data_IF_089097805052
#
_entry.id   IF_089097805052
#
_cell.length_a   1.000
_cell.length_b   1.000
_cell.length_c   1.000
_cell.angle_alpha   90.00
_cell.angle_beta   90.00
_cell.angle_gamma   90.00
#
_symmetry.space_group_name_H-M   'P 1'
#
loop_
_entity.id
_entity.type
_entity.pdbx_description
1 polymer ?
#
# COMPACT_ATOMS: atom_id res chain seq x y z
N UNK A 1 23.77 28.98 -50.52
CA UNK A 1 24.69 28.15 -49.57
C UNK A 1 23.99 28.76 -48.05
N UNK A 2 23.54 28.19 -47.29
CA UNK A 2 22.87 29.01 -46.22
C UNK A 2 21.91 30.06 -46.13
N UNK A 3 20.63 29.63 -44.84
CA UNK A 3 20.23 28.30 -44.11
C UNK A 3 18.48 28.23 -44.16
N UNK A 4 18.57 27.15 -43.73
CA UNK A 4 17.04 26.74 -43.42
C UNK A 4 16.79 26.78 -41.83
N UNK A 5 16.45 27.84 -41.89
CA UNK A 5 15.49 28.35 -39.93
C UNK A 5 14.37 27.38 -40.05
N UNK A 6 14.27 26.18 -39.52
CA UNK A 6 12.95 26.11 -39.20
C UNK A 6 12.70 26.76 -37.78
N UNK A 7 11.32 27.79 -38.56
CA UNK A 7 10.78 28.01 -37.62
C UNK A 7 9.70 27.25 -36.88
N UNK A 8 10.19 26.11 -35.67
CA UNK A 8 8.66 25.64 -34.66
C UNK A 8 7.85 26.50 -34.40
N UNK A 9 7.12 26.93 -35.36
CA UNK A 9 5.34 27.47 -34.73
C UNK A 9 5.11 26.67 -33.53
N UNK A 10 5.54 26.66 -32.53
CA UNK A 10 5.10 26.02 -31.07
C UNK A 10 3.16 26.40 -31.32
N UNK A 11 2.68 25.56 -31.57
CA UNK A 11 1.04 25.96 -31.15
C UNK A 11 1.25 25.51 -30.08
N UNK A 12 0.39 26.61 -29.19
CA UNK A 12 0.11 26.83 -27.77
C UNK A 12 -0.75 26.00 -27.28
N UNK A 13 -1.03 24.89 -27.12
CA UNK A 13 -2.18 24.34 -26.30
C UNK A 13 -3.11 24.92 -25.30
N UNK A 14 -4.29 25.03 -24.97
CA UNK A 14 -4.64 25.50 -23.93
C UNK A 14 -4.10 25.55 -22.90
N UNK A 15 -3.91 25.89 -22.13
CA UNK A 15 -3.41 25.31 -20.61
C UNK A 15 -4.66 25.37 -19.82
N UNK A 16 -4.59 24.10 -19.40
CA UNK A 16 -6.16 23.65 -18.58
C UNK A 16 -6.20 24.59 -17.69
N UNK A 17 -7.35 24.75 -17.01
CA UNK A 17 -7.88 26.31 -16.07
C UNK A 17 -6.70 25.94 -14.92
N UNK A 18 -6.86 25.43 -14.28
CA UNK A 18 -6.19 24.83 -13.23
C UNK A 18 -4.98 25.60 -13.30
N UNK A 19 -3.75 24.91 -14.49
CA UNK A 19 -2.52 25.48 -14.54
C UNK A 19 -2.30 27.35 -14.76
N UNK A 20 -3.37 27.60 -15.48
CA UNK A 20 -3.87 29.20 -15.42
C UNK A 20 -4.20 29.68 -14.22
N UNK A 21 -4.70 29.32 -13.33
CA UNK A 21 -4.70 29.74 -11.96
C UNK A 21 -3.56 29.88 -11.18
N UNK A 22 -2.64 28.84 -11.06
CA UNK A 22 -1.40 28.82 -10.59
C UNK A 22 -0.26 29.45 -11.10
N UNK A 23 -0.52 29.43 -12.16
CA UNK A 23 0.60 30.62 -13.32
C UNK A 23 0.58 32.07 -12.58
N UNK A 24 -1.11 32.83 -12.43
CA UNK A 24 -1.83 33.81 -12.15
C UNK A 24 -1.22 34.14 -11.03
N UNK A 25 -1.23 33.42 -10.07
CA UNK A 25 -1.29 32.87 -8.50
C UNK A 25 0.69 33.36 -8.08
N UNK A 26 1.42 32.78 -9.27
CA UNK A 26 3.12 32.89 -9.33
C UNK A 26 3.60 33.97 -9.83
N UNK A 27 2.88 34.31 -10.91
CA UNK A 27 3.00 36.12 -11.43
C UNK A 27 2.62 36.95 -9.75
N UNK A 28 1.45 36.94 -9.78
CA UNK A 28 0.93 37.90 -8.56
C UNK A 28 2.05 37.93 -7.33
N UNK A 29 2.18 36.45 -6.88
CA UNK A 29 3.63 36.73 -5.44
C UNK A 29 4.83 36.77 -6.35
N UNK A 30 5.57 36.79 -7.24
CA UNK A 30 6.86 37.24 -7.60
C UNK A 30 6.86 38.60 -8.43
N UNK A 31 5.66 39.40 -8.33
CA UNK A 31 5.91 40.60 -9.11
C UNK A 31 5.10 41.65 -8.27
N UNK A 32 4.76 40.84 -7.09
CA UNK A 32 4.50 42.21 -5.75
C UNK A 32 5.65 43.10 -5.47
N UNK A 33 5.38 44.45 -5.30
CA UNK A 33 5.89 44.98 -4.36
C UNK A 33 6.71 44.76 -3.60
N UNK A 34 7.95 44.65 -3.28
CA UNK A 34 8.93 44.44 -2.16
C UNK A 34 8.20 44.81 -0.63
N UNK A 35 7.02 45.05 -0.52
CA UNK A 35 7.17 45.65 0.44
C UNK A 35 5.57 45.60 1.10
N UNK A 36 4.39 45.35 0.12
CA UNK A 36 3.30 45.43 0.64
C UNK A 36 2.84 44.21 1.55
N UNK A 37 2.24 43.43 2.53
CA UNK A 37 1.68 42.70 2.97
C UNK A 37 3.05 41.37 3.62
N UNK A 38 4.37 42.39 4.04
CA UNK A 38 5.30 40.92 4.69
C UNK A 38 4.56 39.73 5.63
N UNK A 39 4.15 40.12 6.55
CA UNK A 39 3.67 39.31 7.78
C UNK A 39 2.39 38.44 7.04
N UNK A 40 1.43 38.65 6.57
CA UNK A 40 0.79 38.01 5.56
C UNK A 40 1.21 36.71 4.81
N UNK A 41 2.09 36.79 3.93
CA UNK A 41 2.76 36.03 3.01
C UNK A 41 3.55 34.85 4.28
N UNK A 42 4.07 35.77 5.08
CA UNK A 42 5.12 34.68 6.16
C UNK A 42 4.04 33.78 7.04
N UNK A 43 3.11 34.02 7.71
CA UNK A 43 2.24 33.82 7.98
C UNK A 43 1.75 32.71 7.24
N UNK A 44 1.37 32.87 6.30
CA UNK A 44 0.85 32.20 5.45
C UNK A 44 1.76 30.81 5.12
N UNK A 45 3.27 31.54 4.34
CA UNK A 45 4.22 30.41 4.85
C UNK A 45 4.64 29.49 6.13
N UNK A 46 4.28 29.77 6.71
CA UNK A 46 4.51 29.42 8.20
C UNK A 46 3.70 28.16 8.39
N UNK A 47 2.40 28.41 8.29
CA UNK A 47 1.23 27.28 8.23
C UNK A 47 1.28 26.57 7.28
N UNK A 48 1.70 26.42 6.26
CA UNK A 48 2.25 25.64 4.86
C UNK A 48 3.40 24.82 5.74
N UNK A 49 4.31 25.36 6.07
CA UNK A 49 5.57 24.67 6.64
C UNK A 49 5.29 23.76 7.55
N UNK A 50 4.93 24.27 8.56
CA UNK A 50 4.23 23.24 9.70
C UNK A 50 2.99 21.70 9.04
N UNK A 51 2.38 22.35 7.68
CA UNK A 51 1.64 21.11 7.45
C UNK A 51 2.63 20.03 6.66
N UNK A 52 3.40 20.95 6.27
CA UNK A 52 4.48 19.87 5.31
C UNK A 52 5.55 19.34 6.10
N UNK A 53 5.29 19.65 7.50
CA UNK A 53 6.77 18.80 9.11
C UNK A 53 5.82 18.32 9.48
N UNK A 54 4.44 18.32 9.75
CA UNK A 54 3.46 17.26 10.23
C UNK A 54 2.91 16.27 9.47
N UNK A 55 3.09 16.17 7.72
CA UNK A 55 3.03 15.60 7.04
C UNK A 55 4.21 14.56 6.44
N UNK A 56 5.40 14.91 6.91
CA UNK A 56 7.35 14.23 6.94
C UNK A 56 6.78 13.77 8.17
N UNK A 57 6.63 13.85 9.38
CA UNK A 57 6.37 13.55 10.90
C UNK A 57 5.96 11.72 10.38
N UNK A 58 4.49 11.92 9.82
CA UNK A 58 3.67 11.30 9.63
C UNK A 58 4.14 10.01 8.74
N UNK A 59 4.86 10.35 7.80
CA UNK A 59 5.49 9.77 6.39
C UNK A 59 6.65 9.36 7.04
N UNK A 60 7.79 9.55 7.79
CA UNK A 60 8.74 8.79 8.66
C UNK A 60 8.40 7.80 9.87
N UNK A 61 6.87 7.64 10.18
CA UNK A 61 6.55 6.82 11.32
C UNK A 61 5.90 6.08 10.92
N UNK A 62 5.08 6.05 9.59
CA UNK A 62 4.42 4.84 9.59
C UNK A 62 5.05 4.63 8.50
N UNK A 63 5.76 5.22 7.15
CA UNK A 63 6.11 4.79 5.87
C UNK A 63 7.74 4.07 6.20
N UNK A 64 8.29 4.78 6.97
CA UNK A 64 9.67 4.32 7.31
C UNK A 64 9.48 3.28 8.69
N UNK A 65 8.46 2.92 9.44
CA UNK A 65 8.57 2.54 10.51
C UNK A 65 9.38 2.84 11.81
N UNK A 66 9.95 4.31 11.73
CA UNK A 66 10.57 4.53 12.47
C UNK A 66 10.19 5.36 13.97
N UNK A 67 10.77 5.00 15.00
CA UNK A 67 10.62 5.40 16.42
C UNK A 67 10.25 6.72 16.57
N UNK A 68 9.05 7.19 17.05
CA UNK A 68 8.79 8.41 17.26
C UNK A 68 10.02 9.23 18.03
N UNK A 69 10.82 8.99 18.80
CA UNK A 69 12.24 9.60 19.12
C UNK A 69 12.81 9.78 17.70
N UNK A 70 13.29 9.18 17.22
CA UNK A 70 14.27 9.30 16.72
C UNK A 70 13.74 10.21 14.93
N UNK A 71 12.39 9.76 14.88
CA UNK A 71 11.45 10.40 14.08
C UNK A 71 11.56 11.88 14.38
N UNK A 72 11.22 12.44 15.39
CA UNK A 72 11.24 13.89 15.75
C UNK A 72 12.65 14.47 15.66
N UNK A 73 13.96 13.42 15.97
CA UNK A 73 15.36 14.14 15.54
C UNK A 73 15.15 14.55 14.21
N UNK A 74 14.81 13.52 13.15
CA UNK A 74 15.26 13.93 11.95
C UNK A 74 14.30 14.63 11.36
N UNK A 75 12.99 14.86 11.88
CA UNK A 75 11.79 15.68 11.66
C UNK A 75 12.05 17.46 11.94
N UNK A 76 12.73 17.54 12.99
CA UNK A 76 13.53 18.41 13.36
C UNK A 76 14.64 19.09 12.76
N UNK A 77 15.76 18.33 12.44
CA UNK A 77 16.74 18.39 11.79
C UNK A 77 16.01 19.27 10.45
N UNK A 78 15.46 18.45 9.65
CA UNK A 78 15.01 19.21 8.35
C UNK A 78 14.06 20.25 8.35
N UNK A 79 12.93 20.77 9.46
CA UNK A 79 12.08 21.35 9.38
C UNK A 79 13.57 22.80 9.68
N UNK A 80 14.20 22.73 10.46
CA UNK A 80 15.39 24.01 10.95
C UNK A 80 15.80 24.15 9.49
N UNK A 81 16.42 23.01 8.40
CA UNK A 81 16.86 23.11 7.32
C UNK A 81 15.94 23.96 6.04
N UNK A 82 14.70 23.36 6.58
CA UNK A 82 13.69 24.17 5.80
C UNK A 82 13.47 25.83 6.06
N UNK A 83 13.42 25.74 7.15
CA UNK A 83 13.03 27.05 8.38
C UNK A 83 14.23 28.25 7.62
N UNK A 84 15.20 27.56 7.43
CA UNK A 84 16.63 28.37 7.34
C UNK A 84 16.38 28.78 5.92
N UNK A 85 16.05 27.94 4.97
CA UNK A 85 16.23 28.53 3.47
C UNK A 85 14.90 29.17 3.15
N UNK A 86 14.05 28.86 4.01
CA UNK A 86 12.73 30.12 3.34
C UNK A 86 13.20 31.27 4.14
N UNK A 87 13.80 31.42 5.16
CA UNK A 87 14.52 32.54 6.25
C UNK A 87 15.79 33.76 5.41
N UNK A 88 17.13 32.81 4.51
CA UNK A 88 17.75 33.59 4.01
C UNK A 88 17.81 33.97 2.83
N UNK A 89 16.83 33.48 1.92
CA UNK A 89 16.91 34.08 0.26
C UNK A 89 15.51 34.27 0.14
N UNK A 90 15.74 35.62 -0.58
CA UNK A 90 14.01 35.49 -1.55
C UNK A 90 13.95 34.98 -2.70
N UNK A 91 14.89 34.15 -3.20
CA UNK A 91 14.88 33.10 -4.31
C UNK A 91 14.67 31.56 -3.49
N UNK A 92 14.46 31.02 -2.59
CA UNK A 92 14.25 30.12 -2.11
C UNK A 92 13.28 30.16 -1.45
N UNK A 93 12.47 31.22 -0.91
CA UNK A 93 11.20 31.73 -1.21
C UNK A 93 10.58 31.12 -2.64
N UNK A 94 11.08 32.15 -3.54
CA UNK A 94 9.83 31.72 -5.12
C UNK A 94 10.14 30.04 -5.21
N UNK A 95 11.24 29.45 -4.70
CA UNK A 95 11.15 27.76 -4.86
C UNK A 95 9.82 27.47 -4.12
N UNK A 96 10.13 27.37 -2.72
CA UNK A 96 9.55 26.63 -1.84
C UNK A 96 8.48 26.96 -2.36
N UNK A 97 7.46 27.93 -2.92
CA UNK A 97 6.26 28.58 -3.65
C UNK A 97 5.75 27.92 -4.80
N UNK A 98 7.27 27.53 -5.49
CA UNK A 98 6.91 26.44 -6.51
C UNK A 98 6.48 25.08 -6.18
N UNK A 99 7.27 24.79 -5.16
CA UNK A 99 6.93 23.28 -5.20
C UNK A 99 5.71 22.76 -4.11
N UNK A 100 4.66 23.87 -3.54
CA UNK A 100 3.21 23.72 -3.68
C UNK A 100 2.62 22.93 -4.62
N UNK A 101 2.91 24.29 -5.68
CA UNK A 101 1.72 23.24 -7.04
C UNK A 101 2.27 22.79 -7.80
N UNK A 102 3.61 22.15 -7.52
CA UNK A 102 4.33 20.88 -8.28
C UNK A 102 3.82 19.58 -7.61
N UNK A 103 3.14 19.64 -6.02
CA UNK A 103 2.78 18.48 -5.77
C UNK A 103 1.64 18.46 -6.27
N UNK A 104 0.51 19.05 -6.72
CA UNK A 104 -0.41 18.62 -7.78
C UNK A 104 -0.05 18.66 -8.60
N UNK A 105 0.78 19.17 -9.73
CA UNK A 105 1.51 18.47 -11.41
C UNK A 105 1.20 16.84 -11.25
N UNK A 106 1.13 16.44 -12.09
CA UNK A 106 1.01 14.96 -12.55
C UNK A 106 1.81 14.44 -11.96
N UNK A 107 3.34 14.24 -11.94
CA UNK A 107 4.27 13.86 -10.96
C UNK A 107 4.04 13.80 -9.53
N UNK A 108 3.82 15.03 -9.38
CA UNK A 108 3.58 15.26 -7.82
C UNK A 108 2.22 14.19 -7.37
N UNK A 109 1.37 13.70 -8.32
CA UNK A 109 -0.07 13.58 -7.73
C UNK A 109 0.32 12.32 -7.87
N UNK A 110 1.30 11.84 -8.10
CA UNK A 110 1.72 10.07 -8.33
C UNK A 110 2.68 9.98 -6.97
N UNK A 111 3.65 10.32 -6.17
CA UNK A 111 4.37 10.26 -5.35
C UNK A 111 2.86 10.48 -4.39
N UNK A 112 2.45 11.57 -3.84
CA UNK A 112 1.05 11.81 -3.22
C UNK A 112 0.11 10.35 -3.00
N UNK A 113 -0.44 9.93 -4.16
CA UNK A 113 -1.34 8.58 -4.29
C UNK A 113 -0.56 7.55 -3.96
N UNK A 114 0.80 7.21 -4.10
CA UNK A 114 1.84 6.38 -3.31
C UNK A 114 1.72 6.37 -1.95
N UNK A 115 1.87 7.64 -1.39
CA UNK A 115 2.49 7.41 -0.12
C UNK A 115 0.72 7.70 0.58
N UNK A 116 -0.09 7.63 -0.06
CA UNK A 116 -1.36 8.07 0.60
C UNK A 116 -1.90 6.09 0.54
N UNK A 117 -1.86 5.36 -0.57
CA UNK A 117 -1.82 4.29 -0.70
C UNK A 117 -1.40 3.36 0.44
N UNK A 118 0.04 4.07 0.76
CA UNK A 118 1.25 2.84 1.52
C UNK A 118 0.32 3.07 3.10
N UNK A 119 0.25 4.74 3.15
CA UNK A 119 -0.42 4.88 4.66
C UNK A 119 -2.05 4.00 4.73
N UNK A 120 -2.84 3.75 3.85
CA UNK A 120 -4.34 3.32 3.99
C UNK A 120 -3.93 1.97 4.20
N UNK A 121 -2.86 1.22 3.13
CA UNK A 121 -2.49 -0.20 2.88
C UNK A 121 -2.12 -0.98 4.16
N UNK A 122 -1.04 -0.26 5.57
CA UNK A 122 -0.73 -0.56 6.48
C UNK A 122 -1.93 -1.26 7.82
N UNK A 123 -3.01 -0.59 7.94
CA UNK A 123 -3.54 -0.62 8.30
C UNK A 123 -4.41 -1.64 8.51
N UNK A 124 -5.26 -2.39 7.39
CA UNK A 124 -6.15 -3.59 6.62
C UNK A 124 -4.74 -4.73 6.90
N UNK A 125 -3.28 -4.15 6.59
CA UNK A 125 -2.49 -5.92 6.60
C UNK A 125 -2.43 -6.25 7.60
N UNK A 126 -2.90 -5.92 8.78
CA UNK A 126 -2.62 -6.32 10.19
C UNK A 126 -3.70 -7.00 10.34
N UNK A 127 -4.96 -6.35 9.91
CA UNK A 127 -6.20 -7.43 10.13
C UNK A 127 -6.27 -8.35 9.59
N UNK A 128 -6.25 -8.26 8.32
CA UNK A 128 -5.75 -9.32 7.13
C UNK A 128 -5.44 -10.58 7.56
N UNK A 129 -3.61 -10.37 7.82
CA UNK A 129 -2.98 -11.05 8.83
C UNK A 129 -3.05 -11.96 9.83
N UNK A 130 -3.67 -11.38 10.50
CA UNK A 130 -4.84 -11.89 11.79
C UNK A 130 -6.00 -12.89 11.18
N UNK A 131 -6.78 -12.88 10.50
CA UNK A 131 -7.64 -13.27 10.10
C UNK A 131 -7.39 -14.72 9.71
N UNK A 132 -6.00 -14.16 8.37
CA UNK A 132 -5.50 -15.34 7.87
C UNK A 132 -4.69 -16.43 9.13
N UNK A 133 -3.87 -16.01 10.12
CA UNK A 133 -3.49 -16.68 10.82
C UNK A 133 -4.49 -17.41 11.78
N UNK A 134 -6.05 -17.35 11.93
CA UNK A 134 -7.08 -17.79 12.82
C UNK A 134 -7.59 -18.68 12.01
N UNK A 135 -8.01 -18.31 10.33
CA UNK A 135 -8.21 -19.32 9.30
C UNK A 135 -7.24 -20.43 9.32
N UNK A 136 -6.11 -19.98 9.17
CA UNK A 136 -4.96 -21.37 9.22
C UNK A 136 -4.82 -22.17 10.65
N UNK A 137 -5.30 -21.68 11.23
CA UNK A 137 -5.57 -22.43 12.43
C UNK A 137 -6.86 -23.30 12.61
N UNK A 138 -7.86 -23.03 12.08
CA UNK A 138 -9.08 -23.62 11.97
C UNK A 138 -9.12 -24.76 10.61
N UNK A 139 -7.99 -24.00 9.67
CA UNK A 139 -7.61 -25.24 8.76
C UNK A 139 -6.62 -26.07 8.90
N UNK A 140 -5.91 -26.05 9.79
CA UNK A 140 -5.31 -27.16 10.90
C UNK A 140 -5.91 -28.46 11.67
N UNK A 141 -7.34 -28.01 11.97
CA UNK A 141 -8.15 -28.59 12.48
C UNK A 141 -9.03 -29.29 12.31
N UNK A 142 -9.66 -28.71 10.75
CA UNK A 142 -10.00 -29.00 9.57
C UNK A 142 -10.02 -30.50 9.05
N UNK A 143 -8.47 -29.93 8.85
CA UNK A 143 -7.00 -31.50 8.20
C UNK A 143 -7.11 -32.80 9.12
N UNK A 144 -6.94 -32.18 10.46
CA UNK A 144 -7.23 -33.24 11.52
C UNK A 144 -8.45 -34.05 11.38
N UNK A 145 -9.43 -33.12 11.74
CA UNK A 145 -10.87 -33.87 11.47
C UNK A 145 -11.26 -34.07 10.04
N UNK A 146 -11.03 -34.44 9.42
CA UNK A 146 -11.11 -34.78 7.91
C UNK A 146 -9.86 -36.16 7.37
N UNK A 147 -9.13 -36.08 8.32
CA UNK A 147 -8.40 -37.46 8.36
C UNK A 147 -9.02 -38.21 8.98
N UNK A 148 -9.15 -37.92 10.31
CA UNK A 148 -9.58 -38.70 11.78
C UNK A 148 -11.19 -39.02 10.96
N UNK A 149 -11.90 -38.84 10.52
CA UNK A 149 -13.26 -38.79 9.92
C UNK A 149 -12.94 -39.83 8.79
N UNK A 150 -11.96 -39.79 7.74
CA UNK A 150 -11.93 -40.59 6.55
C UNK A 150 -11.14 -41.90 7.07
N UNK A 151 -10.16 -41.70 8.35
CA UNK A 151 -9.67 -43.21 8.40
C UNK A 151 -11.15 -44.02 9.63
N UNK A 152 -12.11 -43.28 10.34
CA UNK A 152 -13.43 -43.84 10.50
C UNK A 152 -14.25 -44.65 9.46
N UNK A 153 -14.30 -44.05 8.63
CA UNK A 153 -15.33 -44.51 6.94
C UNK A 153 -14.59 -45.65 6.56
N UNK A 154 -13.38 -46.12 6.41
CA UNK A 154 -12.32 -46.33 5.91
C UNK A 154 -12.65 -47.76 6.78
N UNK A 155 -12.18 -47.46 8.08
CA UNK A 155 -12.58 -48.63 8.63
C UNK A 155 -14.10 -49.52 8.88
N UNK A 156 -15.26 -49.14 8.82
CA UNK A 156 -16.79 -49.09 9.03
C UNK A 156 -16.65 -49.53 7.12
N UNK A 157 -16.26 -49.06 6.29
CA UNK A 157 -16.22 -49.68 4.71
C UNK A 157 -15.33 -50.93 4.69
N UNK A 158 -14.76 -51.46 5.65
CA UNK A 158 -13.97 -52.89 5.86
C UNK A 158 -14.97 -53.63 6.26
N UNK A 159 -15.47 -53.01 7.43
CA UNK A 159 -16.52 -54.60 7.82
C UNK A 159 -17.31 -55.28 6.98
N UNK A 160 -18.22 -55.02 5.99
CA UNK A 160 -18.73 -55.46 4.63
C UNK A 160 -17.90 -56.56 4.06
N UNK A 161 -16.90 -56.21 3.33
CA UNK A 161 -15.71 -56.68 2.92
C UNK A 161 -15.23 -58.20 3.49
N UNK A 162 -14.99 -57.88 4.85
CA UNK A 162 -14.79 -59.28 5.48
C UNK A 162 -15.46 -60.12 6.19
N UNK A 163 -16.61 -59.63 6.67
CA UNK A 163 -18.22 -60.29 6.73
C UNK A 163 -17.96 -61.00 5.16
N UNK A 164 -18.48 -60.76 4.24
CA UNK A 164 -18.56 -61.03 2.98
C UNK A 164 -17.65 -62.57 2.43
N UNK A 165 -16.09 -61.78 2.97
CA UNK A 165 -15.10 -62.74 2.59
C UNK A 165 -15.34 -64.03 3.39
N UNK A 166 -15.92 -63.96 4.57
CA UNK A 166 -15.81 -65.12 5.64
C UNK A 166 -16.82 -65.99 5.62
N UNK A 167 -17.82 -65.08 5.12
CA UNK A 167 -19.28 -65.81 4.62
C UNK A 167 -18.87 -66.78 2.92
N UNK A 168 -17.75 -66.28 2.30
CA UNK A 168 -17.71 -67.23 1.12
C UNK A 168 -16.84 -68.14 1.24
N UNK A 169 -15.73 -67.78 2.25
CA UNK A 169 -14.84 -68.79 3.05
C UNK A 169 -15.95 -70.40 3.18
N UNK A 170 -16.69 -69.89 4.08
CA UNK A 170 -17.49 -71.26 4.87
C UNK A 170 -18.39 -71.90 3.90
N UNK A 171 -18.80 -70.68 2.94
CA UNK A 171 -19.84 -72.17 1.97
C UNK A 171 -18.94 -72.72 1.16
N UNK A 172 -17.64 -72.15 0.71
CA UNK A 172 -16.80 -73.14 0.29
C UNK A 172 -15.87 -74.32 0.70
N UNK A 173 -16.03 -74.32 1.83
CA UNK A 173 -15.26 -75.30 2.84
C UNK A 173 -16.68 -76.16 3.17
N UNK A 174 -17.81 -75.71 3.39
CA UNK A 174 -18.96 -76.38 3.49
C UNK A 174 -19.27 -77.52 2.13
N UNK A 175 -19.00 -76.86 1.16
CA UNK A 175 -19.32 -77.58 -0.44
C UNK A 175 -18.49 -78.45 -0.64
N UNK A 176 -16.92 -78.39 -0.42
CA UNK A 176 -15.98 -79.38 -0.42
C UNK A 176 -16.19 -80.64 0.29
N UNK A 177 -16.62 -80.39 1.88
CA UNK A 177 -16.60 -81.34 2.30
C UNK A 177 -18.13 -82.34 2.19
N UNK A 178 -19.09 -81.51 1.56
CA UNK A 178 -20.56 -82.39 1.01
C UNK A 178 -19.97 -83.25 -0.31
N UNK A 179 -18.84 -82.70 -1.22
CA UNK A 179 -18.68 -83.36 -1.99
C UNK A 179 -17.23 -84.63 -1.72
N UNK A 180 -16.81 -84.51 -0.64
CA UNK A 180 -15.71 -85.59 -0.33
C UNK A 180 -16.33 -86.75 0.30
N UNK A 181 -17.52 -86.53 1.04
CA UNK A 181 -18.88 -87.47 1.53
C UNK A 181 -19.65 -88.45 0.69
N UNK A 182 -19.72 -87.74 -0.60
CA UNK A 182 -20.23 -88.31 -1.56
C UNK A 182 -19.67 -89.54 -2.80
N UNK A 183 -18.04 -88.87 -2.95
CA UNK A 183 -17.38 -89.69 -3.25
C UNK A 183 -16.88 -91.18 -2.27
#
# INVERSE_FOLDING_TARGET
MGDHASGSDGKYRPMPKLTRFMSDSTEKVLHSKRGAHKTTKAVFGAFIGVLIDAGLYILCVFSFGYTYDSAAIFVSIATVLLSASLALSSHCRCIASLYVPNFFTGKGRAVLLTVLLSLIVSYPLENIANNAKKTGKSMSCLVELATNQSRYLQDESRQPVEKLKGKWYDRADTTITEISITL
#
